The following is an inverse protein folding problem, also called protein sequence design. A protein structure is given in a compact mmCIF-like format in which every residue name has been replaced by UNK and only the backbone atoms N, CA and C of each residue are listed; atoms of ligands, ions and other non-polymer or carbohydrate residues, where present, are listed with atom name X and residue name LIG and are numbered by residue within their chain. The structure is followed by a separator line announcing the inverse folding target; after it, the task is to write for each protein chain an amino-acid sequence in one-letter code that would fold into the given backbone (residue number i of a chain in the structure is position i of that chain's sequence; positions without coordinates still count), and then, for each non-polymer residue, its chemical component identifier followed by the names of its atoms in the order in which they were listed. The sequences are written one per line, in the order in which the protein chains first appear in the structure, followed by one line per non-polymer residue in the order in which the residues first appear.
data_IF_812494154822
#
_entry.id   IF_812494154822
#
_cell.length_a   1.000
_cell.length_b   1.000
_cell.length_c   1.000
_cell.angle_alpha   90.00
_cell.angle_beta   90.00
_cell.angle_gamma   90.00
#
_symmetry.space_group_name_H-M   'P 1'
#
loop_
_entity.id
_entity.type
_entity.pdbx_description
1 polymer ?
#
# COMPACT_ATOMS: atom_id res chain seq x y z
N UNK A 1 -0.87 6.91 23.81
CA UNK A 1 -1.82 6.96 22.14
C UNK A 1 -2.80 6.27 22.20
N UNK A 2 -4.36 6.28 21.55
CA UNK A 2 -5.43 5.06 21.55
C UNK A 2 -5.08 3.88 20.73
N UNK A 3 -5.29 3.31 20.99
CA UNK A 3 -5.04 1.80 20.45
C UNK A 3 -5.50 1.86 19.05
N UNK A 4 -6.33 2.33 18.21
CA UNK A 4 -7.03 2.60 17.05
C UNK A 4 -6.11 3.09 15.93
N UNK A 5 -5.23 4.24 16.94
CA UNK A 5 -4.42 5.16 15.84
C UNK A 5 -2.86 4.67 15.49
N UNK A 6 -2.88 4.02 16.50
CA UNK A 6 -1.36 3.29 16.29
C UNK A 6 -1.64 1.87 15.05
N UNK A 7 -2.98 1.14 15.32
CA UNK A 7 -3.22 0.25 14.52
C UNK A 7 -3.43 0.78 13.35
N UNK A 8 -3.72 1.96 12.83
CA UNK A 8 -3.92 3.12 11.42
C UNK A 8 -2.33 3.16 10.84
N UNK A 9 -1.29 3.51 11.67
CA UNK A 9 -0.26 4.15 11.72
C UNK A 9 0.23 2.90 10.86
N UNK A 10 0.84 1.71 11.58
CA UNK A 10 1.07 0.41 11.52
C UNK A 10 0.73 0.22 10.24
N UNK A 11 -0.99 -0.11 9.72
CA UNK A 11 -1.27 -0.54 8.32
C UNK A 11 -1.25 0.13 7.43
N UNK A 12 -1.08 1.76 7.84
CA UNK A 12 -0.88 2.46 6.34
C UNK A 12 0.68 2.39 6.27
N UNK A 13 1.57 2.09 7.18
CA UNK A 13 3.29 2.08 6.59
C UNK A 13 3.28 0.91 6.10
N UNK A 14 2.67 -0.51 6.60
CA UNK A 14 2.99 -1.50 6.47
C UNK A 14 2.60 -1.73 4.81
N UNK A 15 1.35 -1.29 4.20
CA UNK A 15 0.70 -1.03 3.26
C UNK A 15 1.53 -0.48 2.06
N UNK A 16 1.78 0.65 2.29
CA UNK A 16 2.90 1.69 1.72
C UNK A 16 3.82 0.90 1.07
N UNK A 17 4.89 0.49 2.65
CA UNK A 17 6.00 -0.59 2.05
C UNK A 17 5.50 -1.44 1.05
N UNK A 18 4.78 -2.06 1.24
CA UNK A 18 3.83 -3.24 -0.21
C UNK A 18 4.06 -2.96 -1.23
N UNK A 19 2.89 -1.70 -0.85
CA UNK A 19 2.68 -0.92 -2.17
C UNK A 19 4.17 -0.49 -3.40
N UNK A 20 5.03 -0.61 -2.55
CA UNK A 20 6.34 0.14 -3.69
C UNK A 20 7.22 -0.95 -3.91
N UNK A 21 6.72 -1.73 -3.20
CA UNK A 21 7.50 -2.97 -3.79
C UNK A 21 6.20 -4.07 -5.63
N UNK A 22 5.04 -4.00 -4.80
CA UNK A 22 4.50 -4.35 -6.08
C UNK A 22 4.48 -3.11 -7.23
N UNK A 23 4.47 -1.89 -6.85
CA UNK A 23 5.03 -0.81 -8.22
C UNK A 23 5.77 -1.41 -8.56
N UNK A 24 7.07 -1.26 -8.22
CA UNK A 24 8.94 -1.69 -8.71
C UNK A 24 8.56 -3.05 -9.32
N UNK A 25 7.98 -3.67 -8.63
CA UNK A 25 7.51 -5.20 -9.55
C UNK A 25 6.64 -5.02 -10.98
N UNK A 26 6.01 -4.18 -11.10
CA UNK A 26 5.11 -3.91 -12.23
C UNK A 26 6.02 -3.66 -13.43
N UNK A 27 6.79 -2.43 -13.15
CA UNK A 27 7.53 -1.65 -14.12
C UNK A 27 8.96 -2.62 -14.25
N UNK A 28 9.64 -3.42 -13.17
CA UNK A 28 10.37 -4.37 -13.22
C UNK A 28 10.04 -5.17 -14.64
N UNK A 29 8.83 -5.90 -14.21
CA UNK A 29 8.52 -6.88 -15.56
C UNK A 29 7.99 -6.40 -16.62
N UNK A 30 8.21 -4.85 -16.77
CA UNK A 30 7.42 -4.27 -17.85
C UNK A 30 5.97 -4.99 -18.80
N UNK A 31 4.99 -5.37 -17.15
CA UNK A 31 3.49 -5.62 -17.25
C UNK A 31 3.22 -4.21 -18.27
N UNK A 32 1.83 -4.50 -19.51
CA UNK A 32 1.67 -4.01 -20.36
C UNK A 32 2.39 -2.93 -20.93
N UNK A 33 3.94 -3.26 -21.31
CA UNK A 33 4.87 -2.63 -22.19
C UNK A 33 5.15 -1.14 -21.26
N UNK A 34 4.92 -0.85 -20.08
CA UNK A 34 4.36 0.46 -19.57
C UNK A 34 5.96 0.95 -19.02
N UNK A 35 7.19 0.24 -18.87
CA UNK A 35 8.47 0.70 -18.39
C UNK A 35 8.76 1.24 -19.83
N UNK A 36 8.40 0.95 -20.96
CA UNK A 36 8.72 1.55 -22.20
C UNK A 36 7.81 3.06 -22.33
N UNK A 37 6.75 2.86 -22.02
CA UNK A 37 5.89 3.66 -22.07
C UNK A 37 6.01 5.27 -21.09
N UNK A 38 6.64 4.46 -19.84
CA UNK A 38 7.46 5.11 -19.06
C UNK A 38 8.53 6.44 -19.50
N UNK A 39 9.33 5.17 -19.91
CA UNK A 39 11.06 5.33 -19.88
C UNK A 39 10.82 7.02 -20.86
N UNK A 40 9.98 6.71 -22.39
CA UNK A 40 9.89 7.91 -22.75
C UNK A 40 9.43 9.14 -23.13
N UNK A 41 8.83 9.18 -21.26
CA UNK A 41 7.72 10.42 -21.71
C UNK A 41 8.35 11.38 -20.21
N UNK A 42 8.31 13.14 -20.52
CA UNK A 42 8.74 13.71 -19.76
C UNK A 42 7.48 13.89 -18.32
N UNK A 43 6.45 12.68 -18.49
CA UNK A 43 5.29 12.18 -17.41
C UNK A 43 5.90 11.35 -16.48
N UNK A 44 6.78 10.52 -16.98
CA UNK A 44 7.51 9.35 -16.52
C UNK A 44 7.53 9.28 -14.77
N UNK A 45 7.82 10.04 -14.21
CA UNK A 45 7.54 10.72 -12.55
C UNK A 45 6.89 10.31 -11.88
N UNK A 46 6.21 11.48 -12.72
CA UNK A 46 4.49 11.89 -12.30
C UNK A 46 3.16 10.64 -12.29
N UNK A 47 3.30 9.42 -13.55
CA UNK A 47 2.79 8.56 -13.70
C UNK A 47 3.31 7.25 -12.59
N UNK A 48 4.72 7.20 -12.06
CA UNK A 48 4.24 6.21 -11.05
C UNK A 48 4.54 6.81 -10.21
N UNK A 49 4.41 7.85 -9.43
CA UNK A 49 4.55 8.40 -7.94
C UNK A 49 2.78 8.35 -8.07
N UNK A 50 1.62 8.61 -8.59
CA UNK A 50 0.47 8.64 -8.92
C UNK A 50 0.23 6.93 -8.64
N UNK A 51 0.88 6.48 -9.58
CA UNK A 51 0.52 4.39 -9.26
C UNK A 51 0.51 4.18 -7.93
N UNK A 52 2.03 4.36 -7.74
CA UNK A 52 2.66 4.09 -6.81
C UNK A 52 1.29 4.74 -5.39
N UNK A 53 1.38 5.56 -5.10
CA UNK A 53 0.24 6.54 -3.98
C UNK A 53 -1.39 5.96 -3.97
N UNK A 54 -1.77 5.45 -5.41
CA UNK A 54 -3.21 5.09 -5.65
C UNK A 54 -2.70 3.66 -4.84
N UNK A 55 -2.01 2.59 -5.77
CA UNK A 55 -2.00 1.17 -4.90
C UNK A 55 -1.67 1.10 -3.20
N UNK A 56 -0.65 2.23 -3.03
CA UNK A 56 0.04 2.72 -1.37
C UNK A 56 -1.35 2.44 -0.60
N UNK A 57 -2.22 3.79 -1.13
CA UNK A 57 -3.59 3.71 -0.18
C UNK A 57 -4.75 2.54 -0.21
N UNK A 58 -4.54 1.83 -1.13
CA UNK A 58 -5.71 0.36 -1.54
C UNK A 58 -4.35 -0.34 -0.69
N UNK A 59 -3.47 -0.82 -0.37
CA UNK A 59 -2.64 -1.86 0.23
C UNK A 59 -2.97 -1.09 2.01
N UNK A 60 -2.62 0.09 2.19
CA UNK A 60 -2.65 0.47 3.22
C UNK A 60 -4.44 0.03 3.99
N UNK A 61 -5.60 0.17 3.08
CA UNK A 61 -6.53 -0.37 3.54
C UNK A 61 -7.43 -1.51 3.47
N UNK A 62 -6.64 -2.41 2.74
CA UNK A 62 -6.79 -3.83 3.52
C UNK A 62 -5.71 -4.21 4.56
N UNK A 63 -4.85 -3.70 4.46
CA UNK A 63 -4.03 -4.47 6.39
C UNK A 63 -5.23 -3.43 7.46
N UNK A 64 -5.71 -2.27 6.93
CA UNK A 64 -6.58 -1.36 8.06
C UNK A 64 -7.62 -2.54 8.25
N UNK A 65 -8.25 -2.53 7.59
CA UNK A 65 -9.33 -3.77 7.35
C UNK A 65 -9.42 -5.20 8.21
N UNK A 66 -7.81 -5.46 8.26
CA UNK A 66 -8.07 -7.11 8.62
C UNK A 66 -7.04 -6.48 9.99
N UNK A 67 -6.51 -5.59 10.64
CA UNK A 67 -6.22 -5.14 11.51
C UNK A 67 -7.36 -4.71 12.71
N UNK A 68 -8.31 -4.00 11.85
CA UNK A 68 -9.79 -3.76 12.74
C UNK A 68 -10.78 -4.95 12.95
N UNK A 69 -10.61 -5.72 11.86
CA UNK A 69 -11.63 -7.19 12.54
C UNK A 69 -10.81 -7.87 13.59
N UNK A 70 -9.30 -7.97 13.34
CA UNK A 70 -8.83 -8.64 14.65
C UNK A 70 -9.16 -7.75 16.07
N UNK A 71 -9.00 -6.51 15.92
CA UNK A 71 -9.76 -5.67 16.85
C UNK A 71 -11.04 -5.84 17.68
N UNK A 72 -11.57 -5.73 16.68
CA UNK A 72 -13.20 -6.08 17.02
C UNK A 72 -13.79 -7.52 17.14
N UNK A 73 -12.82 -8.24 16.87
CA UNK A 73 -13.22 -9.93 17.39
C UNK A 73 -13.33 -10.11 18.79
N UNK A 74 -14.44 -10.23 19.39
CA UNK A 74 -13.89 -10.55 20.80
C UNK A 74 -13.44 -11.68 21.18
N UNK A 75 -12.70 -12.11 21.20
CA UNK A 75 -11.55 -13.24 21.57
C UNK A 75 -10.61 -13.39 22.78
N UNK A 76 -10.36 -12.28 23.49
CA UNK A 76 -8.63 -11.94 24.15
C UNK A 76 -8.73 -10.67 24.39
N UNK A 77 -9.82 -10.89 25.86
CA UNK A 77 -9.92 -10.17 26.89
C UNK A 77 -9.51 -10.53 28.18
N UNK A 78 -9.13 -11.84 27.84
CA UNK A 78 -7.80 -12.54 28.65
C UNK A 78 -6.24 -12.54 28.75
N UNK A 79 -6.04 -11.13 28.87
CA UNK A 79 -4.12 -10.93 28.92
C UNK A 79 -4.00 -10.02 29.72
#
# INVERSE_FOLDING_TARGET
MPKVVRLYIHSALAGFVLAGIFTGLVLWLNVGNLWHLVSGSDVAVMAVTVFWVLNGIVFSGVQFAWGITRAATPGNQEQ
#
